data_IF_362426394514
#
_entry.id   IF_362426394514
#
_cell.length_a   1.000
_cell.length_b   1.000
_cell.length_c   1.000
_cell.angle_alpha   90.00
_cell.angle_beta   90.00
_cell.angle_gamma   90.00
#
_symmetry.space_group_name_H-M   'P 1'
#
loop_
_entity.id
_entity.type
_entity.pdbx_description
1 polymer ?
#
# COMPACT_ATOMS: atom_id res chain seq x y z
N UNK A 1 2.35 6.06 -19.88
CA UNK A 1 1.74 5.88 -18.20
C UNK A 1 3.19 5.53 -17.10
N UNK A 2 3.14 6.41 -16.55
CA UNK A 2 4.32 6.53 -15.87
C UNK A 2 4.07 5.40 -14.50
N UNK A 3 4.55 3.52 -14.96
CA UNK A 3 3.79 2.76 -13.81
C UNK A 3 4.81 2.86 -12.60
N UNK A 4 4.06 3.58 -11.32
CA UNK A 4 5.12 3.64 -9.71
C UNK A 4 5.20 2.01 -9.51
N UNK A 5 6.36 1.84 -9.71
CA UNK A 5 7.38 1.00 -9.25
C UNK A 5 7.87 0.97 -7.64
N UNK A 6 7.07 -0.38 -7.02
CA UNK A 6 7.46 -0.05 -4.98
C UNK A 6 8.17 -1.69 -5.13
N UNK A 7 9.67 -1.30 -4.49
CA UNK A 7 10.21 -2.28 -4.08
C UNK A 7 9.68 -2.66 -3.01
N UNK A 8 9.74 -4.17 -2.63
CA UNK A 8 9.58 -4.61 -1.24
C UNK A 8 9.52 -3.98 -0.25
N UNK A 9 10.48 -2.76 -0.02
CA UNK A 9 10.72 -2.60 1.24
C UNK A 9 9.66 -1.44 1.34
N UNK A 10 9.53 -0.76 0.44
CA UNK A 10 9.05 0.42 0.02
C UNK A 10 7.47 0.01 0.21
N UNK A 11 7.18 -1.02 -0.41
CA UNK A 11 5.31 -1.79 -0.27
C UNK A 11 5.38 -2.20 1.21
N UNK A 12 6.22 -2.75 2.40
CA UNK A 12 5.91 -3.04 3.43
C UNK A 12 5.70 -1.84 4.32
N UNK A 13 6.85 -0.71 4.22
CA UNK A 13 6.58 0.04 4.66
C UNK A 13 4.79 1.05 4.71
N UNK A 14 4.22 1.25 3.28
CA UNK A 14 2.82 1.91 2.76
C UNK A 14 2.21 0.96 3.76
N UNK A 15 2.29 -0.91 3.73
CA UNK A 15 1.35 -1.34 4.01
C UNK A 15 1.41 -1.49 5.93
N UNK A 16 2.84 -1.21 6.46
CA UNK A 16 2.54 -1.09 8.17
C UNK A 16 1.84 0.19 8.09
N UNK A 17 2.31 1.31 7.62
CA UNK A 17 1.16 3.00 7.73
C UNK A 17 0.21 2.42 7.67
N UNK A 18 -0.22 1.57 6.62
CA UNK A 18 -1.90 1.32 6.52
C UNK A 18 -2.52 0.73 7.74
N UNK A 19 -1.96 -0.42 8.56
CA UNK A 19 -2.61 -0.64 9.21
C UNK A 19 -2.80 -0.11 10.03
N UNK A 20 -1.55 0.73 10.63
CA UNK A 20 -1.79 1.98 11.54
C UNK A 20 -2.73 2.66 11.64
N UNK A 21 -3.15 3.34 10.23
CA UNK A 21 -4.34 4.13 10.22
C UNK A 21 -5.46 3.22 10.19
N UNK A 22 -5.34 1.69 9.94
CA UNK A 22 -6.68 1.30 10.25
C UNK A 22 -7.09 1.23 11.51
N UNK A 23 -5.86 1.16 12.87
CA UNK A 23 -5.86 0.83 13.38
C UNK A 23 -6.11 2.61 14.43
N UNK A 24 -6.36 3.00 14.05
CA UNK A 24 -6.38 4.61 14.37
C UNK A 24 -5.28 4.99 15.45
N UNK A 25 -4.28 4.60 14.92
CA UNK A 25 -2.62 4.27 16.06
C UNK A 25 -1.83 5.87 15.30
N UNK A 26 -0.97 6.84 15.57
CA UNK A 26 -0.08 7.95 14.91
C UNK A 26 0.77 7.22 14.60
N UNK A 27 0.89 7.85 13.21
CA UNK A 27 1.41 7.68 12.27
C UNK A 27 1.15 6.86 10.71
N UNK A 28 0.12 6.55 11.49
CA UNK A 28 -0.62 5.75 9.92
C UNK A 28 -0.97 6.70 9.09
N UNK A 29 -1.06 5.85 7.97
CA UNK A 29 -1.39 6.72 6.37
C UNK A 29 -2.28 5.51 5.82
N UNK A 30 -3.34 6.29 5.25
CA UNK A 30 -3.91 5.31 3.69
C UNK A 30 -3.09 4.83 3.21
N UNK A 31 -2.95 3.83 3.21
CA UNK A 31 -2.16 2.91 1.93
C UNK A 31 -2.63 3.72 0.41
N UNK A 32 -1.40 4.55 -0.87
CA UNK A 32 -2.20 4.97 -1.86
C UNK A 32 -1.39 4.64 -2.76
N UNK A 33 -1.44 3.38 -3.68
CA UNK A 33 -0.87 2.15 -4.60
C UNK A 33 -1.86 3.19 -6.39
N UNK A 34 -1.79 4.04 -6.26
CA UNK A 34 -2.63 4.65 -7.30
C UNK A 34 -1.57 4.07 -8.68
N UNK A 35 -1.90 4.02 -9.54
CA UNK A 35 -0.73 3.80 -10.88
C UNK A 35 0.27 2.69 -10.12
N UNK A 36 -0.15 1.95 -9.51
CA UNK A 36 1.31 1.06 -9.13
C UNK A 36 1.17 -0.24 -9.75
N UNK A 37 2.66 -0.70 -10.17
CA UNK A 37 2.96 -1.84 -10.90
C UNK A 37 2.68 -2.99 -9.88
N UNK A 38 1.60 -3.97 -9.16
CA UNK A 38 1.56 -4.66 -8.07
C UNK A 38 1.96 -6.13 -8.63
N UNK A 39 1.99 -6.22 -9.90
CA UNK A 39 2.07 -7.85 -10.35
C UNK A 39 3.05 -8.65 -9.60
N UNK A 40 3.04 -9.08 -9.36
CA UNK A 40 4.37 -10.35 -8.72
C UNK A 40 4.50 -9.65 -7.27
N UNK A 41 3.80 -8.84 -6.80
CA UNK A 41 3.95 -8.46 -5.06
C UNK A 41 3.55 -9.40 -4.08
N UNK A 42 4.09 -9.24 -3.53
CA UNK A 42 3.51 -10.47 -2.20
C UNK A 42 2.36 -9.49 -1.23
N UNK A 43 1.45 -9.61 -1.45
CA UNK A 43 0.24 -8.98 -0.38
C UNK A 43 -0.86 -9.75 0.22
N UNK A 44 0.25 -11.03 0.46
CA UNK A 44 -0.59 -12.29 1.62
C UNK A 44 -0.24 -11.34 2.61
N UNK A 45 -2.29 -11.57 3.11
CA UNK A 45 -2.31 -10.69 4.33
C UNK A 45 -2.68 -9.63 4.66
N UNK A 46 -2.26 -8.97 3.63
CA UNK A 46 -2.04 -6.79 3.87
C UNK A 46 -3.75 -6.87 3.77
N UNK A 47 -4.15 -6.05 4.91
CA UNK A 47 -5.38 -5.62 4.77
C UNK A 47 -5.32 -4.08 4.02
N UNK A 48 -5.95 -3.64 2.70
CA UNK A 48 -5.91 -2.88 2.05
C UNK A 48 -7.37 -2.00 2.64
N UNK A 49 -8.24 -2.09 2.92
CA UNK A 49 -9.61 -1.65 3.36
C UNK A 49 -9.28 -0.20 3.45
N UNK A 50 -10.42 0.63 2.27
CA UNK A 50 -9.85 2.15 1.89
C UNK A 50 -8.37 2.67 1.17
N UNK A 51 -7.04 1.43 0.89
CA UNK A 51 -6.53 1.91 0.63
C UNK A 51 -7.06 2.19 -1.20
N UNK A 52 -6.19 3.31 -1.84
CA UNK A 52 -6.59 3.74 -3.40
C UNK A 52 -5.23 2.83 -3.89
N UNK A 53 -6.16 2.12 -4.67
CA UNK A 53 -5.87 0.89 -6.06
C UNK A 53 -5.68 1.24 -7.55
N UNK A 54 -6.54 2.95 -7.79
CA UNK A 54 -6.93 3.65 -8.96
C UNK A 54 -5.80 3.02 -9.75
N UNK A 55 -5.90 2.15 -10.72
CA UNK A 55 -4.81 1.92 -11.76
C UNK A 55 -3.72 0.94 -11.52
N UNK A 56 -3.78 0.13 -10.26
CA UNK A 56 -2.90 -1.21 -9.70
C UNK A 56 -2.93 -1.98 -10.46
#
# INVERSE_FOLDING_TARGET
>A
MNEKTYNATELAEILEKHRLWLDDEEGGERANLDGAYLRGANLDGANLDGANLDGA
#
